data_IF_294425355073
#
_entry.id   IF_294425355073
#
_cell.length_a   1.000
_cell.length_b   1.000
_cell.length_c   1.000
_cell.angle_alpha   90.00
_cell.angle_beta   90.00
_cell.angle_gamma   90.00
#
_symmetry.space_group_name_H-M   'P 1'
#
loop_
_entity.id
_entity.type
_entity.pdbx_description
1 polymer ?
#
# COMPACT_ATOMS: atom_id res chain seq x y z
N UNK A 1 -10.72 -30.10 -21.30
CA UNK A 1 -11.51 -29.46 -20.18
C UNK A 1 -11.77 -27.84 -20.75
N UNK A 2 -10.68 -27.23 -20.25
CA UNK A 2 -10.51 -25.30 -21.07
C UNK A 2 -10.95 -25.60 -22.16
N UNK A 3 -11.12 -26.29 -23.40
CA UNK A 3 -11.32 -26.01 -24.67
C UNK A 3 -13.11 -26.27 -25.09
N UNK A 4 -13.41 -27.54 -24.12
CA UNK A 4 -14.90 -27.43 -24.40
C UNK A 4 -15.30 -26.53 -23.67
N UNK A 5 -15.29 -26.00 -22.40
CA UNK A 5 -15.69 -24.62 -22.29
C UNK A 5 -15.35 -23.54 -23.18
N UNK A 6 -14.37 -23.06 -23.72
CA UNK A 6 -14.01 -22.05 -24.50
C UNK A 6 -15.73 -22.59 -25.63
N UNK A 7 -15.77 -23.19 -26.23
CA UNK A 7 -16.62 -24.04 -27.37
C UNK A 7 -17.93 -23.44 -26.59
N UNK A 8 -18.40 -23.91 -25.78
CA UNK A 8 -19.58 -23.81 -24.98
C UNK A 8 -19.86 -22.26 -25.29
N UNK A 9 -19.02 -21.43 -24.58
CA UNK A 9 -19.16 -19.98 -24.20
C UNK A 9 -19.16 -19.09 -25.96
N UNK A 10 -18.34 -19.66 -26.91
CA UNK A 10 -18.62 -19.27 -28.13
C UNK A 10 -19.66 -19.23 -28.90
N UNK A 11 -20.16 -20.79 -28.89
CA UNK A 11 -21.57 -21.23 -29.62
C UNK A 11 -22.52 -20.88 -29.40
N UNK A 12 -22.98 -20.63 -27.93
CA UNK A 12 -24.06 -20.61 -26.97
C UNK A 12 -24.23 -19.62 -26.31
N UNK A 13 -23.33 -18.56 -26.10
CA UNK A 13 -23.46 -17.20 -25.70
C UNK A 13 -24.22 -17.60 -23.64
N UNK A 14 -24.21 -18.41 -23.08
CA UNK A 14 -24.64 -18.94 -21.85
C UNK A 14 -25.13 -17.64 -20.95
N UNK A 15 -26.53 -17.86 -20.43
CA UNK A 15 -26.67 -16.91 -19.75
C UNK A 15 -26.26 -17.16 -18.23
N UNK A 16 -26.12 -16.25 -17.11
CA UNK A 16 -25.88 -16.16 -15.65
C UNK A 16 -26.28 -17.53 -15.24
N UNK A 17 -27.67 -18.00 -15.81
CA UNK A 17 -27.93 -19.24 -14.71
C UNK A 17 -27.36 -20.08 -15.85
N UNK A 18 -27.21 -20.53 -17.12
CA UNK A 18 -25.95 -21.57 -17.32
C UNK A 18 -25.56 -21.85 -17.02
N UNK A 19 -24.35 -20.48 -16.67
CA UNK A 19 -23.29 -20.43 -16.06
C UNK A 19 -23.10 -20.90 -14.70
N UNK A 20 -23.90 -21.16 -14.21
CA UNK A 20 -24.10 -21.67 -12.63
C UNK A 20 -24.46 -23.01 -13.03
N UNK A 21 -25.04 -23.77 -13.66
CA UNK A 21 -24.89 -25.24 -13.71
C UNK A 21 -23.55 -25.59 -14.50
N UNK A 22 -23.22 -24.63 -15.00
CA UNK A 22 -21.87 -25.62 -15.47
C UNK A 22 -20.47 -25.67 -14.71
N UNK A 23 -20.46 -24.08 -13.93
CA UNK A 23 -20.30 -24.78 -12.74
C UNK A 23 -20.15 -25.65 -12.09
N UNK A 24 -21.27 -26.05 -11.26
CA UNK A 24 -22.00 -27.39 -10.70
C UNK A 24 -21.76 -28.87 -11.64
N UNK A 25 -21.52 -28.62 -12.79
CA UNK A 25 -21.00 -29.97 -13.26
C UNK A 25 -19.95 -29.90 -13.99
N UNK A 26 -19.33 -29.29 -13.72
CA UNK A 26 -17.49 -29.61 -14.49
C UNK A 26 -16.86 -28.97 -12.94
N UNK A 27 -17.15 -28.32 -12.31
CA UNK A 27 -15.87 -28.29 -11.35
C UNK A 27 -16.55 -28.24 -9.63
N UNK A 28 -15.78 -29.45 -9.17
CA UNK A 28 -15.94 -29.56 -7.77
C UNK A 28 -16.00 -28.43 -6.78
N UNK A 29 -16.07 -28.50 -5.45
CA UNK A 29 -16.57 -27.75 -4.39
C UNK A 29 -15.18 -27.07 -4.42
N UNK A 30 -13.86 -27.62 -4.25
CA UNK A 30 -12.77 -26.77 -4.35
C UNK A 30 -12.19 -25.93 -5.16
N UNK A 31 -12.08 -26.11 -6.36
CA UNK A 31 -12.59 -25.65 -8.14
C UNK A 31 -13.45 -24.09 -8.14
N UNK A 32 -14.54 -24.49 -7.28
CA UNK A 32 -15.35 -23.69 -7.65
C UNK A 32 -15.08 -22.41 -6.53
N UNK A 33 -14.65 -23.22 -5.02
CA UNK A 33 -14.15 -21.80 -4.37
C UNK A 33 -12.83 -21.62 -4.64
N UNK A 34 -12.19 -22.03 -5.20
CA UNK A 34 -10.95 -21.61 -6.07
C UNK A 34 -11.25 -20.05 -7.11
N UNK A 35 -12.24 -20.13 -7.85
CA UNK A 35 -12.16 -19.53 -8.65
C UNK A 35 -13.51 -18.51 -8.17
N UNK A 36 -14.03 -18.60 -6.91
CA UNK A 36 -14.87 -17.48 -6.32
C UNK A 36 -13.42 -16.36 -5.36
N UNK A 37 -12.54 -17.05 -4.72
CA UNK A 37 -11.51 -16.51 -4.14
C UNK A 37 -10.80 -15.79 -5.16
N UNK A 38 -10.85 -16.17 -6.46
CA UNK A 38 -9.79 -15.77 -7.57
C UNK A 38 -10.65 -14.55 -8.27
N UNK A 39 -12.00 -14.60 -8.08
CA UNK A 39 -12.70 -13.77 -8.57
C UNK A 39 -13.20 -12.58 -7.55
N UNK A 40 -12.85 -12.88 -5.93
CA UNK A 40 -13.61 -11.68 -5.26
C UNK A 40 -12.54 -10.58 -4.61
N UNK A 41 -11.21 -11.00 -5.66
CA UNK A 41 -9.85 -9.94 -5.68
C UNK A 41 -10.60 -8.35 -5.79
N UNK A 42 -10.32 -8.11 -4.39
CA UNK A 42 -10.62 -6.23 -4.71
C UNK A 42 -10.01 -5.82 -5.25
N UNK A 43 -10.83 -5.08 -6.35
CA UNK A 43 -10.27 -4.15 -7.35
C UNK A 43 -9.27 -2.50 -6.75
N UNK A 44 -8.35 -3.14 -7.34
CA UNK A 44 -7.31 -2.29 -7.46
C UNK A 44 -7.55 -0.90 -7.50
N UNK A 45 -7.32 0.42 -6.05
CA UNK A 45 -7.93 1.30 -6.11
C UNK A 45 -6.75 2.29 -5.77
N UNK A 46 -5.51 3.06 -7.06
CA UNK A 46 -4.50 3.34 -6.63
C UNK A 46 -4.32 4.47 -6.52
N UNK A 47 -6.15 5.80 -6.74
CA UNK A 47 -6.26 6.85 -6.69
C UNK A 47 -6.46 7.27 -4.74
N UNK A 48 -6.92 5.96 -4.39
CA UNK A 48 -7.69 6.12 -2.63
C UNK A 48 -6.33 6.10 -2.32
N UNK A 49 -5.10 5.09 -2.73
CA UNK A 49 -3.89 4.82 -1.87
C UNK A 49 -2.80 6.75 -1.87
N UNK A 50 -2.95 6.92 -3.53
CA UNK A 50 -2.27 8.19 -3.55
C UNK A 50 -2.99 9.55 -2.33
N UNK A 51 -4.20 9.15 -1.69
CA UNK A 51 -4.48 10.16 -1.05
C UNK A 51 -4.29 10.06 0.30
N UNK A 52 -3.15 8.87 0.86
CA UNK A 52 -2.43 8.90 2.03
C UNK A 52 -1.27 9.51 1.97
N UNK A 53 -1.08 10.99 2.73
CA UNK A 53 -0.26 11.61 2.89
C UNK A 53 0.29 11.77 4.55
N UNK A 54 1.55 12.17 4.27
CA UNK A 54 2.35 12.28 5.94
C UNK A 54 1.31 13.14 6.12
N UNK A 55 1.06 13.72 7.81
CA UNK A 55 0.87 14.44 8.44
C UNK A 55 1.69 15.61 8.82
N UNK A 56 1.52 16.72 8.73
CA UNK A 56 2.54 17.55 9.21
C UNK A 56 3.10 16.93 11.04
N UNK A 57 1.45 16.54 11.67
CA UNK A 57 2.33 16.33 13.39
C UNK A 57 2.40 14.26 13.46
N UNK A 58 2.35 13.87 11.98
CA UNK A 58 1.63 12.79 12.22
C UNK A 58 3.56 12.06 12.37
N UNK A 59 3.53 11.45 13.58
CA UNK A 59 5.06 9.93 13.00
C UNK A 59 4.98 9.50 12.22
N UNK A 60 6.19 8.94 11.40
CA UNK A 60 6.96 8.33 10.57
C UNK A 60 6.30 7.14 10.55
N UNK A 61 6.23 6.13 11.63
CA UNK A 61 5.21 5.13 11.65
C UNK A 61 4.05 4.93 11.43
N UNK A 62 3.23 5.79 12.23
CA UNK A 62 1.67 5.84 12.35
C UNK A 62 1.45 6.60 10.81
N UNK A 63 2.07 7.11 10.04
CA UNK A 63 2.19 7.39 8.75
C UNK A 63 2.37 6.10 7.94
N UNK A 64 3.50 5.24 7.97
CA UNK A 64 3.64 4.13 7.33
C UNK A 64 2.43 3.08 7.67
N UNK A 65 1.80 3.00 8.64
CA UNK A 65 0.82 1.59 9.33
C UNK A 65 -0.10 2.67 8.61
N UNK A 66 -0.88 3.75 8.16
CA UNK A 66 -1.77 4.09 7.53
C UNK A 66 -1.53 3.84 5.83
N UNK A 67 -0.58 3.91 5.53
CA UNK A 67 -0.40 3.61 4.16
C UNK A 67 -0.31 2.26 3.90
N UNK A 68 0.26 1.06 4.54
CA UNK A 68 -0.44 -0.50 4.51
C UNK A 68 -1.80 -0.58 4.97
N UNK A 69 -2.10 0.14 5.76
CA UNK A 69 -3.85 0.14 5.61
C UNK A 69 -4.69 0.17 4.21
N UNK A 70 -4.33 1.42 3.69
CA UNK A 70 -4.92 1.94 2.39
C UNK A 70 -4.50 0.67 1.07
N UNK A 71 -3.46 0.04 1.68
CA UNK A 71 -2.99 -1.27 0.88
C UNK A 71 -3.87 -2.52 0.76
N UNK A 72 -4.14 -2.96 2.28
CA UNK A 72 -4.89 -3.58 2.64
C UNK A 72 -6.29 -4.01 2.46
N UNK A 73 -6.66 -2.74 2.40
CA UNK A 73 -8.03 -2.00 1.84
C UNK A 73 -8.10 -2.18 0.48
N UNK A 74 -7.74 -1.32 -0.10
CA UNK A 74 -7.97 -0.73 -1.57
C UNK A 74 -7.32 -1.61 -2.47
N UNK A 75 -6.56 -2.50 -2.29
CA UNK A 75 -5.55 -3.60 -3.42
C UNK A 75 -5.87 -4.80 -2.77
N UNK A 76 -5.17 -6.60 -3.73
CA UNK A 76 -5.65 -7.31 -3.37
C UNK A 76 -4.31 -8.24 -2.90
N UNK A 77 -3.21 -7.35 -2.85
CA UNK A 77 -2.03 -7.75 -2.46
C UNK A 77 -1.99 -7.48 -1.14
N UNK A 78 -0.64 -8.13 0.00
CA UNK A 78 -0.46 -7.96 1.10
C UNK A 78 1.10 -6.59 1.21
N UNK A 79 0.57 -5.70 1.61
CA UNK A 79 1.66 -4.72 1.53
C UNK A 79 2.95 -5.08 2.52
N UNK A 80 2.96 -6.26 3.16
CA UNK A 80 4.33 -6.68 3.62
C UNK A 80 4.88 -7.63 3.21
N UNK A 81 4.24 -8.32 2.12
CA UNK A 81 5.01 -9.38 0.64
C UNK A 81 6.23 -8.74 0.21
N UNK A 82 7.30 -9.43 0.60
CA UNK A 82 8.56 -8.78 -0.09
C UNK A 82 8.39 -8.43 -1.66
N UNK A 83 7.44 -8.79 -2.53
CA UNK A 83 7.37 -8.37 -3.74
C UNK A 83 6.62 -7.40 -4.59
N UNK A 84 5.38 -6.73 -2.96
CA UNK A 84 5.07 -5.70 -3.16
C UNK A 84 5.49 -4.74 -1.93
N UNK A 85 6.11 -4.58 -1.53
CA UNK A 85 7.08 -4.55 -0.36
C UNK A 85 7.56 -2.88 -1.00
N UNK A 86 8.40 -2.94 -2.42
CA UNK A 86 8.95 -1.71 -3.33
C UNK A 86 7.63 -0.62 -3.28
N UNK A 87 6.44 -1.07 -3.77
CA UNK A 87 5.37 -0.34 -3.98
C UNK A 87 5.02 0.54 -2.85
N UNK A 88 4.85 0.13 -1.28
CA UNK A 88 4.37 0.67 -0.41
C UNK A 88 5.84 1.50 0.47
N UNK A 89 6.84 1.37 -0.32
CA UNK A 89 8.06 1.95 0.04
C UNK A 89 8.25 3.07 -1.19
N UNK A 90 7.83 3.27 -1.99
CA UNK A 90 7.79 4.27 -2.81
C UNK A 90 6.99 4.85 -3.02
N UNK A 91 5.60 4.52 -2.29
CA UNK A 91 4.46 5.31 -2.27
C UNK A 91 4.89 6.25 -0.42
N UNK A 92 5.53 5.71 -0.03
CA UNK A 92 6.07 6.10 1.42
C UNK A 92 6.63 7.41 1.18
N UNK A 93 7.79 6.86 0.67
CA UNK A 93 8.97 8.66 0.04
C UNK A 93 8.12 9.75 -0.80
N UNK A 94 7.44 8.87 -1.76
CA UNK A 94 7.06 10.18 -2.46
C UNK A 94 5.34 10.78 -1.84
N UNK A 95 5.03 10.19 -0.47
CA UNK A 95 3.61 10.66 0.07
C UNK A 95 4.48 11.29 1.33
N UNK A 96 5.45 11.37 1.32
CA UNK A 96 6.32 12.14 2.86
C UNK A 96 5.80 13.39 2.55
N UNK A 97 5.90 14.38 3.79
CA UNK A 97 6.36 15.55 4.01
C UNK A 97 7.44 16.21 3.05
N UNK A 98 7.29 17.49 2.48
CA UNK A 98 8.34 17.68 1.10
C UNK A 98 9.32 18.32 1.37
N UNK A 99 9.97 18.57 2.63
CA UNK A 99 10.86 18.55 3.32
C UNK A 99 11.78 17.38 4.03
N UNK A 100 11.25 15.89 4.39
CA UNK A 100 11.41 14.95 4.16
C UNK A 100 11.50 14.25 3.08
N UNK A 101 10.82 14.24 2.16
CA UNK A 101 10.84 13.61 1.05
C UNK A 101 12.40 13.81 0.20
N UNK A 102 12.32 15.61 -0.12
CA UNK A 102 13.79 15.73 -0.39
C UNK A 102 15.09 15.45 0.21
N UNK A 103 14.91 14.95 1.68
CA UNK A 103 16.01 14.34 1.85
C UNK A 103 16.04 12.88 2.01
N UNK A 104 15.12 12.39 1.93
CA UNK A 104 14.82 10.68 1.35
C UNK A 104 15.48 10.65 0.02
N UNK A 105 15.23 11.11 -0.54
CA UNK A 105 15.05 11.00 -2.05
C UNK A 105 17.00 11.50 -2.87
N UNK A 106 17.74 12.62 -1.37
CA UNK A 106 19.02 12.73 -1.73
C UNK A 106 20.05 11.74 -0.91
N UNK A 107 19.68 11.12 -0.34
CA UNK A 107 20.11 9.44 0.50
C UNK A 107 20.40 8.77 -0.77
N UNK A 108 21.41 8.58 -1.17
CA UNK A 108 21.66 7.59 -2.27
C UNK A 108 21.25 6.21 -2.04
N UNK A 109 20.48 5.58 -2.56
CA UNK A 109 19.94 4.23 -2.20
C UNK A 109 18.43 4.21 -1.53
N UNK A 110 17.41 4.88 -2.09
CA UNK A 110 16.05 4.48 -1.77
C UNK A 110 16.01 3.03 -2.52
N UNK A 111 16.57 2.72 -3.44
CA UNK A 111 16.33 1.38 -4.46
C UNK A 111 17.17 0.66 -3.30
N UNK A 112 16.21 -0.48 -2.57
CA UNK A 112 17.03 -1.54 -2.00
C UNK A 112 16.92 -1.70 -0.53
N UNK A 113 16.43 -0.56 -0.08
CA UNK A 113 16.28 -0.16 1.07
C UNK A 113 14.80 -0.82 2.00
N UNK A 114 14.81 -1.29 2.86
CA UNK A 114 13.54 -2.35 3.26
C UNK A 114 12.84 -1.00 4.06
N UNK A 115 11.49 -1.58 4.60
CA UNK A 115 10.75 -0.60 5.34
C UNK A 115 11.25 0.03 6.81
N UNK A 116 12.13 -0.89 7.85
CA UNK A 116 12.78 -0.40 8.72
C UNK A 116 13.64 0.92 8.40
N UNK A 117 14.66 0.24 7.19
CA UNK A 117 15.50 1.81 6.82
C UNK A 117 14.90 2.69 6.81
N UNK A 118 13.80 2.55 5.89
CA UNK A 118 13.81 4.48 5.36
C UNK A 118 12.62 4.98 6.73
N UNK A 119 11.79 4.28 7.88
CA UNK A 119 11.53 4.23 8.98
C UNK A 119 12.19 5.04 10.11
N UNK A 120 13.47 4.25 9.99
CA UNK A 120 14.49 4.75 10.52
C UNK A 120 15.03 6.10 10.32
N UNK A 121 15.73 6.58 8.98
CA UNK A 121 15.84 7.15 8.35
C UNK A 121 15.00 8.86 8.27
N UNK A 122 13.48 8.27 8.56
CA UNK A 122 12.61 9.51 8.07
C UNK A 122 12.51 9.67 10.06
N UNK A 123 12.56 8.71 10.55
CA UNK A 123 12.20 9.39 12.13
C UNK A 123 13.58 10.65 12.65
N UNK A 124 15.06 10.28 11.89
CA UNK A 124 16.27 10.51 11.89
C UNK A 124 15.83 12.10 11.30
N UNK A 125 15.36 12.21 10.57
CA UNK A 125 14.92 13.38 10.06
C UNK A 125 14.05 14.55 10.27
N UNK A 126 12.77 13.62 10.82
CA UNK A 126 12.04 14.39 11.39
C UNK A 126 12.78 15.22 13.32
N UNK A 127 13.85 14.28 13.53
CA UNK A 127 13.99 14.77 14.89
C UNK A 127 14.81 15.89 14.84
N UNK A 128 16.01 15.25 14.16
CA UNK A 128 16.86 16.74 13.29
C UNK A 128 16.25 17.90 12.62
N UNK A 129 14.89 17.68 12.27
CA UNK A 129 13.73 19.11 12.05
C UNK A 129 13.29 19.76 13.17
N UNK A 130 13.02 18.85 13.67
CA UNK A 130 12.39 19.61 15.62
C UNK A 130 13.69 20.09 16.26
N UNK A 131 15.14 19.39 16.02
CA UNK A 131 16.35 19.89 16.72
C UNK A 131 16.94 21.50 16.18
N UNK A 132 16.55 21.41 15.20
CA UNK A 132 16.65 22.93 14.14
C UNK A 132 15.52 23.90 14.59
N UNK A 133 14.27 23.65 14.46
CA UNK A 133 13.67 24.34 15.19
C UNK A 133 13.30 24.86 16.67
N UNK A 134 13.91 23.81 17.54
CA UNK A 134 14.08 24.12 18.81
C UNK A 134 15.27 25.15 19.40
N UNK A 135 16.23 24.95 18.36
CA UNK A 135 17.30 25.96 18.53
C UNK A 135 17.02 27.36 17.94
N UNK A 136 16.47 27.06 16.81
CA UNK A 136 15.86 28.96 16.59
C UNK A 136 15.07 29.82 17.26
N UNK A 137 13.95 28.63 17.92
CA UNK A 137 13.51 29.25 19.33
C UNK A 137 14.03 29.85 20.67
N UNK A 138 14.42 29.15 20.66
CA UNK A 138 15.60 28.84 22.19
C UNK A 138 16.13 30.69 21.83
N UNK A 139 15.97 31.45 20.72
CA UNK A 139 16.85 32.99 20.43
C UNK A 139 15.23 33.83 20.54
N UNK A 140 14.32 32.97 20.88
CA UNK A 140 12.89 33.93 21.74
C UNK A 140 12.04 33.22 22.60
N UNK A 141 12.36 32.68 23.76
CA UNK A 141 11.61 32.91 24.88
C UNK A 141 11.31 31.72 24.92
N UNK A 142 11.27 31.08 25.96
CA UNK A 142 10.41 29.75 26.77
C UNK A 142 10.10 28.66 26.37
N UNK A 143 10.45 27.54 27.02
CA UNK A 143 10.09 26.20 26.43
C UNK A 143 8.72 25.46 27.30
N UNK A 144 7.91 24.97 26.09
CA UNK A 144 7.00 24.01 26.60
C UNK A 144 7.28 22.47 25.51
N UNK A 145 7.65 21.84 26.57
CA UNK A 145 8.56 20.36 25.98
C UNK A 145 7.08 19.50 25.08
N UNK A 146 7.39 18.49 24.79
CA UNK A 146 6.95 17.53 23.82
C UNK A 146 5.94 16.87 24.52
N UNK A 147 4.82 16.24 24.18
CA UNK A 147 3.50 15.53 25.19
C UNK A 147 4.10 13.94 25.31
#
# INVERSE_FOLDING_TARGET
MVDLLEMIFQTQKPTWVDCKQLLFAFFNTEERMRGVRAGAKKPTNMAKISEVFQKPDGSPAAFYERLCEAYRIYTPFNPEALDTQTMVNAAFVGQAQPDIRRKLQKLEGFIGKNASELLEIHLKQTLLGWQQLTLTRTDGLFSAGPP
#
